data_IF_662089185119
#
_entry.id   IF_662089185119
#
_cell.length_a   1.000
_cell.length_b   1.000
_cell.length_c   1.000
_cell.angle_alpha   90.00
_cell.angle_beta   90.00
_cell.angle_gamma   90.00
#
_symmetry.space_group_name_H-M   'P 1'
#
loop_
_entity.id
_entity.type
_entity.pdbx_description
1 polymer ?
#
# COMPACT_ATOMS: atom_id res chain seq x y z
N UNK A 1 -2.95 -12.56 3.25
CA UNK A 1 -2.25 -11.63 2.56
C UNK A 1 -2.89 -10.18 3.17
N UNK A 2 -4.14 -9.99 2.57
CA UNK A 2 -4.94 -9.27 2.76
C UNK A 2 -4.89 -8.47 4.30
N UNK A 3 -4.68 -9.58 5.48
CA UNK A 3 -4.50 -9.49 6.80
C UNK A 3 -3.46 -8.29 7.04
N UNK A 4 -2.11 -8.51 6.16
CA UNK A 4 -1.32 -8.06 6.36
C UNK A 4 -1.00 -6.79 6.31
N UNK A 5 -1.69 -6.30 4.67
CA UNK A 5 -1.90 -4.94 4.42
C UNK A 5 -2.77 -4.12 5.60
N UNK A 6 -4.21 -4.76 5.69
CA UNK A 6 -4.80 -4.15 6.46
C UNK A 6 -4.12 -3.98 7.94
N UNK A 7 -3.30 -4.82 8.52
CA UNK A 7 -2.62 -4.39 9.53
C UNK A 7 -1.36 -3.37 9.65
N UNK A 8 -0.73 -3.15 8.41
CA UNK A 8 0.14 -2.19 8.00
C UNK A 8 -0.54 -1.29 8.25
N UNK A 9 -1.82 -0.79 7.90
CA UNK A 9 -2.54 0.33 7.76
C UNK A 9 -3.08 0.82 8.90
N UNK A 10 -3.49 -0.02 9.71
CA UNK A 10 -3.73 0.27 11.32
C UNK A 10 -2.63 0.84 11.76
N UNK A 11 -1.61 0.24 11.75
CA UNK A 11 -0.29 0.62 12.34
C UNK A 11 0.28 1.88 11.91
N UNK A 12 0.09 2.65 10.98
CA UNK A 12 0.30 3.96 10.33
C UNK A 12 -0.60 4.58 10.93
N UNK A 13 -2.02 4.29 10.66
CA UNK A 13 -2.81 5.60 11.19
C UNK A 13 -2.56 5.69 12.69
N UNK A 14 -2.73 4.52 13.43
CA UNK A 14 -2.11 4.41 14.94
C UNK A 14 -1.17 5.75 15.67
N UNK A 15 -0.21 5.60 14.67
CA UNK A 15 0.92 7.30 14.86
C UNK A 15 0.19 8.08 14.27
N UNK A 16 -0.44 8.30 13.59
CA UNK A 16 -1.57 9.53 13.25
C UNK A 16 -1.19 10.09 11.50
N UNK A 17 -0.78 9.02 11.05
CA UNK A 17 -0.40 8.83 9.63
C UNK A 17 -1.36 8.88 8.54
N UNK A 18 -1.93 9.60 7.69
CA UNK A 18 -3.38 8.82 6.92
C UNK A 18 -2.60 9.15 5.17
N UNK A 19 -1.60 8.65 5.09
CA UNK A 19 -1.27 8.66 3.56
C UNK A 19 -2.32 7.64 2.72
N UNK A 20 -2.27 8.69 1.29
CA UNK A 20 -3.39 8.30 0.55
C UNK A 20 -3.06 7.34 -0.37
N UNK A 21 -1.76 6.85 -0.04
CA UNK A 21 -1.27 5.46 -0.68
C UNK A 21 -0.44 4.55 0.08
N UNK A 22 -0.09 3.28 -0.39
CA UNK A 22 1.49 2.87 0.29
C UNK A 22 1.50 1.85 -0.48
N UNK A 23 2.94 1.46 -0.51
CA UNK A 23 3.25 -0.11 -1.03
C UNK A 23 3.28 -0.88 -0.08
N UNK A 24 3.17 -2.41 -0.22
CA UNK A 24 3.35 -3.14 0.77
C UNK A 24 4.11 -4.21 0.58
N UNK A 25 4.89 -4.41 0.25
CA UNK A 25 6.21 -5.74 0.03
C UNK A 25 6.14 -6.97 0.83
N UNK A 26 5.64 -8.09 0.47
CA UNK A 26 5.43 -8.96 1.40
C UNK A 26 6.41 -10.56 0.37
N UNK A 27 6.63 -11.17 1.37
CA UNK A 27 7.84 -12.53 0.86
C UNK A 27 6.83 -13.32 1.36
N UNK A 28 6.73 -14.59 1.09
CA UNK A 28 6.31 -15.92 1.40
C UNK A 28 7.37 -16.66 2.43
N UNK A 29 6.94 -17.26 3.07
CA UNK A 29 7.39 -17.91 4.05
C UNK A 29 7.50 -19.24 3.64
N UNK A 30 8.30 -20.55 4.60
CA UNK A 30 8.37 -21.95 3.90
C UNK A 30 7.19 -22.66 4.22
N UNK A 31 6.23 -22.00 5.15
CA UNK A 31 4.76 -22.22 5.62
C UNK A 31 3.57 -22.18 4.89
N UNK A 32 3.82 -20.89 3.60
CA UNK A 32 3.27 -20.43 2.72
C UNK A 32 2.28 -18.99 3.50
N UNK A 33 2.80 -18.54 4.51
CA UNK A 33 2.34 -17.46 4.95
C UNK A 33 2.81 -16.19 4.67
N UNK A 34 2.51 -14.92 4.73
CA UNK A 34 3.17 -13.97 4.18
C UNK A 34 3.70 -13.22 5.14
N UNK A 35 4.86 -12.68 4.98
CA UNK A 35 5.16 -11.52 5.90
C UNK A 35 5.81 -10.27 5.01
N UNK A 36 5.57 -8.57 5.93
CA UNK A 36 5.86 -7.68 5.66
C UNK A 36 6.92 -7.64 5.16
N UNK A 37 8.15 -7.35 3.95
CA UNK A 37 9.34 -7.23 3.49
C UNK A 37 9.32 -5.36 3.69
N UNK A 38 9.02 -4.63 3.25
CA UNK A 38 8.83 -3.19 3.43
C UNK A 38 7.27 -2.81 3.01
N UNK A 39 7.47 -1.29 3.73
CA UNK A 39 5.97 -0.50 4.08
C UNK A 39 6.83 1.10 3.02
N UNK A 40 6.54 0.98 2.32
CA UNK A 40 6.81 2.60 1.35
C UNK A 40 5.71 3.31 1.49
N UNK A 41 5.61 4.96 2.40
CA UNK A 41 4.55 5.61 2.02
C UNK A 41 4.55 6.85 1.43
N UNK A 42 6.01 6.97 1.09
CA UNK A 42 6.19 8.54 0.74
C UNK A 42 6.49 8.77 -0.48
N UNK A 43 7.21 7.72 -1.04
CA UNK A 43 7.79 7.82 -2.95
C UNK A 43 7.51 6.60 -3.60
N UNK A 44 6.68 5.75 -3.25
CA UNK A 44 6.97 4.12 -3.71
C UNK A 44 6.67 4.81 -5.51
N UNK A 45 7.25 3.24 -5.96
CA UNK A 45 6.82 3.07 -7.70
C UNK A 45 5.77 2.06 -7.54
N UNK A 46 4.33 2.62 -7.23
CA UNK A 46 2.68 1.77 -7.48
C UNK A 46 2.92 1.30 -8.71
N UNK A 47 3.42 1.22 -9.69
CA UNK A 47 3.23 0.61 -11.04
C UNK A 47 2.45 0.00 -11.78
N UNK A 48 1.83 1.92 -11.48
CA UNK A 48 0.58 2.01 -12.44
C UNK A 48 0.29 1.64 -13.88
N UNK A 49 1.44 1.60 -14.61
CA UNK A 49 1.69 0.89 -16.01
C UNK A 49 1.64 -0.69 -16.12
N UNK A 50 1.81 -1.55 -15.17
CA UNK A 50 0.91 -3.20 -14.72
C UNK A 50 -0.42 -2.86 -14.97
N UNK A 51 -1.26 -1.98 -14.58
CA UNK A 51 -2.48 -2.07 -13.95
C UNK A 51 -2.81 -0.75 -15.03
N UNK A 52 -2.97 -0.12 -16.06
CA UNK A 52 -3.60 1.16 -16.36
C UNK A 52 -4.88 1.63 -15.76
N UNK A 53 -5.61 0.67 -15.86
CA UNK A 53 -6.65 0.81 -14.83
C UNK A 53 -6.63 2.02 -13.26
N UNK A 54 -5.96 1.37 -12.45
CA UNK A 54 -5.30 2.34 -11.39
C UNK A 54 -4.71 3.42 -11.15
N UNK A 55 -4.41 4.24 -12.64
CA UNK A 55 -3.81 5.13 -13.23
C UNK A 55 -5.40 6.47 -12.66
N UNK A 56 -6.49 5.80 -13.12
CA UNK A 56 -7.75 6.71 -12.74
C UNK A 56 -8.39 6.75 -11.19
N UNK A 57 -8.17 5.66 -10.68
CA UNK A 57 -8.69 5.46 -9.08
C UNK A 57 -7.27 6.22 -8.18
N UNK A 58 -6.16 6.59 -8.76
CA UNK A 58 -5.08 7.19 -7.99
C UNK A 58 -5.23 8.49 -8.07
N UNK A 59 -5.17 9.14 -9.64
CA UNK A 59 -5.85 10.34 -9.78
C UNK A 59 -6.39 10.84 -9.28
N UNK A 60 -8.26 10.14 -9.56
CA UNK A 60 -9.31 10.85 -8.42
C UNK A 60 -8.86 10.61 -7.16
N UNK A 61 -8.05 9.81 -6.36
CA UNK A 61 -8.00 9.96 -4.73
C UNK A 61 -7.22 11.28 -4.82
N UNK A 62 -6.51 11.80 -5.38
CA UNK A 62 -5.59 12.87 -4.96
C UNK A 62 -6.39 14.14 -5.58
N UNK A 63 -6.99 13.86 -6.35
CA UNK A 63 -7.99 15.09 -6.55
C UNK A 63 -8.91 15.29 -5.31
N UNK A 64 -9.65 13.94 -4.63
CA UNK A 64 -10.56 14.23 -3.50
C UNK A 64 -9.68 14.54 -2.51
N UNK A 65 -8.81 14.62 -2.15
CA UNK A 65 -7.61 15.42 -0.83
C UNK A 65 -7.37 16.81 -0.88
N UNK A 66 -7.29 17.17 -2.27
CA UNK A 66 -6.84 18.78 -2.66
C UNK A 66 -7.96 19.65 -1.94
#
# INVERSE_FOLDING_TARGET
EISVVEGCMSRVAERGWDPLYARVDMVRLADGSALLAELELIEPNLFLYVRPQAVETFASAVLNRL
#
